data_IF_830350291211
#
_entry.id   IF_830350291211
#
_cell.length_a   1.000
_cell.length_b   1.000
_cell.length_c   1.000
_cell.angle_alpha   90.00
_cell.angle_beta   90.00
_cell.angle_gamma   90.00
#
_symmetry.space_group_name_H-M   'P 1'
#
loop_
_entity.id
_entity.type
_entity.pdbx_description
1 polymer ?
#
# COMPACT_ATOMS: atom_id res chain seq x y z
N UNK A 1 9.62 7.99 -8.31
CA UNK A 1 9.14 7.38 -7.06
C UNK A 1 7.32 7.73 -7.26
N UNK A 2 6.78 6.24 -7.00
CA UNK A 2 5.24 7.12 -7.08
C UNK A 2 4.40 7.82 -5.91
N UNK A 3 5.48 8.51 -4.72
CA UNK A 3 5.21 9.37 -3.89
C UNK A 3 5.60 10.91 -4.25
N UNK A 4 6.41 11.08 -5.15
CA UNK A 4 6.64 11.85 -5.09
C UNK A 4 5.83 13.73 -5.86
N UNK A 5 4.26 12.98 -6.36
CA UNK A 5 3.86 13.73 -6.62
C UNK A 5 2.69 14.11 -6.33
N UNK A 6 2.78 13.34 -4.89
CA UNK A 6 1.83 13.70 -3.93
C UNK A 6 1.66 15.23 -3.04
N UNK A 7 0.45 15.70 -2.31
CA UNK A 7 0.61 16.84 -1.66
C UNK A 7 1.28 16.14 0.02
N UNK A 8 2.08 17.12 0.08
CA UNK A 8 2.46 16.74 1.89
C UNK A 8 1.63 15.89 3.00
N UNK A 9 0.61 16.53 2.82
CA UNK A 9 -0.06 16.07 3.41
C UNK A 9 -0.68 14.62 3.10
N UNK A 10 -0.52 14.03 1.69
CA UNK A 10 -0.99 12.77 1.14
C UNK A 10 0.45 11.64 1.37
N UNK A 11 1.65 12.29 1.91
CA UNK A 11 2.59 11.68 1.50
C UNK A 11 2.50 11.05 3.19
N UNK A 12 2.55 11.68 4.13
CA UNK A 12 2.69 10.98 5.69
C UNK A 12 1.53 10.04 5.64
N UNK A 13 -0.19 10.37 4.86
CA UNK A 13 -0.94 9.19 5.32
C UNK A 13 -1.00 8.15 4.35
N UNK A 14 -0.11 8.20 3.21
CA UNK A 14 0.49 6.90 2.35
C UNK A 14 1.44 5.87 3.23
N UNK A 15 2.38 6.77 3.53
CA UNK A 15 3.41 5.95 4.42
C UNK A 15 2.81 5.09 5.35
N UNK A 16 2.14 5.39 6.27
CA UNK A 16 1.14 4.76 7.26
C UNK A 16 0.10 4.25 6.55
N UNK A 17 -0.46 4.37 6.10
CA UNK A 17 -1.23 3.13 5.26
C UNK A 17 -0.35 2.21 4.53
N UNK A 18 0.62 2.25 4.08
CA UNK A 18 1.64 0.92 3.54
C UNK A 18 1.96 0.59 4.20
N UNK A 19 2.77 1.15 5.58
CA UNK A 19 3.10 0.47 6.54
C UNK A 19 2.13 -0.82 6.84
N UNK A 20 1.42 -0.08 7.77
CA UNK A 20 -0.10 -0.85 8.01
C UNK A 20 -0.20 -1.90 6.91
N UNK A 21 -0.36 -2.38 6.05
CA UNK A 21 -0.33 -2.85 4.86
C UNK A 21 0.27 -3.77 4.99
N UNK A 22 1.66 -3.38 4.51
CA UNK A 22 2.81 -4.48 4.66
C UNK A 22 2.67 -4.85 5.96
N UNK A 23 1.79 -4.72 7.27
CA UNK A 23 2.33 -5.50 7.99
C UNK A 23 1.77 -6.57 8.18
N UNK A 24 0.80 -6.39 8.00
CA UNK A 24 -0.68 -7.27 7.71
C UNK A 24 -0.49 -8.88 6.34
N UNK A 25 0.21 -8.18 5.42
CA UNK A 25 0.44 -9.08 4.61
C UNK A 25 2.14 -9.64 4.36
N UNK A 26 2.92 -9.07 5.01
CA UNK A 26 4.48 -9.79 5.02
C UNK A 26 4.50 -10.87 5.37
N UNK A 27 3.26 -11.74 6.58
CA UNK A 27 3.67 -13.23 6.77
C UNK A 27 2.91 -13.97 6.28
N UNK A 28 2.54 -13.33 4.58
CA UNK A 28 2.18 -14.07 3.76
C UNK A 28 2.98 -14.22 2.51
N UNK A 29 3.83 -13.16 2.54
CA UNK A 29 4.98 -12.99 1.45
C UNK A 29 6.27 -13.87 1.63
N UNK A 30 6.05 -14.68 0.74
CA UNK A 30 7.77 -15.87 0.77
C UNK A 30 8.86 -14.92 1.32
N UNK A 31 9.71 -15.23 1.85
CA UNK A 31 11.53 -15.10 1.45
C UNK A 31 11.77 -14.94 0.53
N UNK A 32 12.46 -13.22 0.16
CA UNK A 32 13.23 -13.06 -0.97
C UNK A 32 12.41 -12.75 -2.41
N UNK A 33 10.69 -12.33 -1.88
CA UNK A 33 10.25 -12.28 -2.84
C UNK A 33 9.21 -10.09 -2.09
N UNK A 34 9.93 -9.94 -0.98
CA UNK A 34 9.62 -9.25 -0.13
C UNK A 34 10.22 -7.07 -1.02
N UNK A 35 10.83 -7.52 -1.25
CA UNK A 35 11.37 -6.00 -2.33
C UNK A 35 9.82 -6.04 -3.17
N UNK A 36 9.69 -6.92 -4.23
CA UNK A 36 8.90 -6.69 -5.07
C UNK A 36 7.57 -7.01 -5.38
N UNK A 37 7.23 -7.63 -3.84
CA UNK A 37 5.33 -7.24 -3.31
C UNK A 37 5.32 -6.30 -2.60
N UNK A 38 6.74 -5.62 -1.97
CA UNK A 38 6.47 -4.27 -1.36
C UNK A 38 6.45 -3.03 -1.99
N UNK A 39 6.85 -3.36 -3.57
CA UNK A 39 6.88 -2.24 -4.82
C UNK A 39 5.56 -1.83 -4.99
N UNK A 40 4.77 -3.64 -5.38
CA UNK A 40 3.61 -3.90 -5.81
C UNK A 40 2.64 -3.01 -4.82
N UNK A 41 2.87 -3.03 -3.43
CA UNK A 41 1.84 -2.47 -2.39
C UNK A 41 2.21 -1.11 -2.76
N UNK A 42 3.25 -0.60 -2.54
CA UNK A 42 3.68 0.65 -2.66
C UNK A 42 2.80 1.29 -4.21
N UNK A 43 2.81 0.74 -5.15
CA UNK A 43 2.05 1.00 -6.26
C UNK A 43 0.71 1.25 -6.57
N UNK A 44 -0.09 -0.12 -5.04
CA UNK A 44 -1.67 -0.07 -5.15
C UNK A 44 -2.51 1.05 -4.17
N UNK A 45 -1.37 1.36 -2.74
CA UNK A 45 -1.57 2.42 -2.17
C UNK A 45 -1.86 4.17 -2.91
N UNK A 46 -0.78 3.67 -3.48
CA UNK A 46 -0.44 5.08 -4.30
C UNK A 46 -1.33 5.58 -5.28
N UNK A 47 -2.09 4.07 -5.43
CA UNK A 47 -3.29 4.29 -6.81
C UNK A 47 -4.76 4.70 -5.74
N UNK A 48 -5.20 4.31 -4.83
CA UNK A 48 -5.83 4.52 -3.91
C UNK A 48 -5.68 5.70 -3.01
N UNK A 49 -4.75 6.44 -2.53
CA UNK A 49 -4.59 7.26 -2.13
C UNK A 49 -5.89 8.69 -2.81
N UNK A 50 -6.20 9.01 -4.10
CA UNK A 50 -7.10 9.74 -4.45
C UNK A 50 -8.49 9.37 -4.24
N UNK A 51 -8.90 8.04 -3.91
CA UNK A 51 -10.21 7.63 -3.77
C UNK A 51 -10.66 7.29 -2.19
N UNK A 52 -9.38 7.13 -1.47
CA UNK A 52 -9.60 7.09 0.22
C UNK A 52 -9.99 8.59 0.81
N UNK A 53 -10.85 8.28 1.83
CA UNK A 53 -11.09 8.77 3.12
C UNK A 53 -10.17 9.36 3.92
N UNK A 54 -9.54 8.14 4.31
CA UNK A 54 -8.54 8.42 5.03
C UNK A 54 -7.30 7.20 5.04
N UNK A 55 -6.53 6.96 6.15
CA UNK A 55 -5.37 5.95 6.07
C UNK A 55 -5.83 4.51 6.57
N UNK A 56 -7.01 4.72 7.21
CA UNK A 56 -7.42 3.07 7.09
C UNK A 56 -8.38 2.40 6.57
N UNK A 57 -9.00 3.62 5.34
CA UNK A 57 -9.79 3.10 4.13
C UNK A 57 -8.95 3.04 3.05
N UNK A 58 -7.60 3.36 2.62
CA UNK A 58 -6.35 3.10 2.51
C UNK A 58 -5.96 2.23 2.82
N UNK A 59 -5.49 1.82 3.85
CA UNK A 59 -5.11 0.64 4.20
C UNK A 59 -5.74 -0.92 3.75
N UNK A 60 -6.65 -0.97 4.22
CA UNK A 60 -7.85 -1.76 3.66
C UNK A 60 -8.37 -2.16 2.56
N UNK A 61 -8.48 -1.04 1.41
CA UNK A 61 -8.46 -1.03 -0.25
C UNK A 61 -7.02 -1.41 -0.39
N UNK A 62 -5.77 -1.23 0.10
CA UNK A 62 -5.01 -1.65 -0.56
C UNK A 62 -4.80 -3.34 -0.48
N UNK A 63 -4.71 -3.89 0.54
CA UNK A 63 -4.84 -4.60 1.38
C UNK A 63 -6.13 -5.82 0.38
N UNK A 64 -7.18 -5.66 0.19
CA UNK A 64 -7.94 -6.35 -0.55
C UNK A 64 -7.56 -6.34 -2.31
N UNK A 65 -7.16 -5.39 -2.21
CA UNK A 65 -6.78 -5.15 -3.49
C UNK A 65 -5.08 -6.48 -4.45
N UNK A 66 -4.68 -5.67 -3.32
CA UNK A 66 -3.28 -6.94 -2.86
C UNK A 66 -3.86 -8.64 -3.08
N UNK A 67 -4.84 -8.66 -2.24
CA UNK A 67 -4.76 -9.93 -2.01
C UNK A 67 -5.64 -10.75 -3.20
N UNK A 68 -6.63 -9.73 -4.00
CA UNK A 68 -7.54 -10.17 -5.26
C UNK A 68 -6.18 -9.82 -6.32
N UNK A 69 -5.16 -9.87 -6.25
CA UNK A 69 -4.57 -9.58 -7.58
C UNK A 69 -3.64 -10.82 -7.42
N UNK A 70 -3.62 -11.51 -6.22
CA UNK A 70 -2.91 -13.06 -6.38
C UNK A 70 -3.04 -14.29 -6.58
N UNK A 71 -4.45 -14.05 -7.13
CA UNK A 71 -5.49 -15.00 -7.63
C UNK A 71 -5.15 -15.88 -8.91
#
# INVERSE_FOLDING_TARGET
MPFSSLAPEDVARTKAAFDAAWHEIKSTVPDGHEEKERTRLAYIVASFVAVADDVADLTRRAVERYRNSTH
#
